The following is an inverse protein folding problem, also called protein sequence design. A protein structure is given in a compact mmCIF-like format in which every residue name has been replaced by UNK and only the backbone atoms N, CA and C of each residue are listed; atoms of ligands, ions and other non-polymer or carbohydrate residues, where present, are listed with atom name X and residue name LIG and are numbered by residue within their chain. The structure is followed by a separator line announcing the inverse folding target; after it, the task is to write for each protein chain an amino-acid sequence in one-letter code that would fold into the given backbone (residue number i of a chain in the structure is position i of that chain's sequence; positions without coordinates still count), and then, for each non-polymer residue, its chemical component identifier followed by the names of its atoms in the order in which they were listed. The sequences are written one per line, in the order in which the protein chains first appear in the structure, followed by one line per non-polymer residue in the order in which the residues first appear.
data_IF_048288857338
#
_entry.id   IF_048288857338
#
_cell.length_a   1.000
_cell.length_b   1.000
_cell.length_c   1.000
_cell.angle_alpha   90.00
_cell.angle_beta   90.00
_cell.angle_gamma   90.00
#
_symmetry.space_group_name_H-M   'P 1'
#
loop_
_entity.id
_entity.type
_entity.pdbx_description
1 polymer ?
#
# COMPACT_ATOMS: atom_id res chain seq x y z
N UNK A 1 -0.02 5.04 17.47
CA UNK A 1 0.71 4.81 16.69
C UNK A 1 0.40 5.06 14.75
N UNK A 2 1.44 6.10 14.46
CA UNK A 2 0.73 7.33 13.00
C UNK A 2 1.01 5.84 12.04
N UNK A 3 -0.48 6.04 11.47
CA UNK A 3 -0.02 5.16 10.06
C UNK A 3 -0.32 5.89 8.48
N UNK A 4 0.01 5.11 7.71
CA UNK A 4 -0.30 5.93 6.31
C UNK A 4 -0.94 5.10 5.57
N UNK A 5 -1.79 5.39 4.58
CA UNK A 5 -2.62 4.75 4.49
C UNK A 5 -2.32 5.17 2.65
N UNK A 6 -2.37 4.22 1.79
CA UNK A 6 -2.75 4.56 0.40
C UNK A 6 -3.55 4.26 -0.59
N UNK A 7 -4.63 5.00 -1.35
CA UNK A 7 -5.25 4.51 -1.94
C UNK A 7 -5.57 4.90 -3.28
N UNK A 8 -6.01 4.26 -4.13
CA UNK A 8 -6.22 5.21 -5.60
C UNK A 8 -6.98 6.06 -5.62
N UNK A 9 -6.36 7.39 -6.52
CA UNK A 9 -7.52 8.40 -6.93
C UNK A 9 -8.10 8.38 -8.03
N UNK A 10 -8.59 7.08 -8.91
CA UNK A 10 -9.03 6.97 -9.98
C UNK A 10 -9.73 5.27 -10.17
N UNK A 11 -10.14 4.90 -11.16
CA UNK A 11 -10.84 4.06 -11.01
C UNK A 11 -12.23 3.56 -10.15
N UNK A 12 -13.07 2.32 -10.59
CA UNK A 12 -14.01 2.27 -10.63
C UNK A 12 -14.24 1.74 -9.02
N UNK A 13 -13.23 1.73 -8.10
CA UNK A 13 -13.36 1.54 -6.36
C UNK A 13 -12.91 2.18 -6.02
N UNK A 14 -12.68 3.39 -6.58
CA UNK A 14 -11.83 4.73 -5.45
C UNK A 14 -12.35 4.88 -4.30
N UNK A 15 -14.32 4.98 -4.50
CA UNK A 15 -14.52 5.75 -3.35
C UNK A 15 -14.86 4.59 -2.40
N UNK A 16 -15.38 3.50 -2.51
CA UNK A 16 -14.93 1.91 -1.65
C UNK A 16 -13.28 1.80 -1.24
N UNK A 17 -12.44 1.97 -1.74
CA UNK A 17 -11.26 2.01 -1.18
C UNK A 17 -11.00 3.33 0.00
N UNK A 18 -11.38 4.19 -0.23
CA UNK A 18 -11.24 5.12 0.40
C UNK A 18 -12.21 5.15 1.63
N UNK A 19 -13.16 4.59 1.66
CA UNK A 19 -14.06 4.61 2.49
C UNK A 19 -13.29 3.27 3.92
N UNK A 20 -13.17 2.25 3.04
CA UNK A 20 -12.40 1.79 3.67
C UNK A 20 -11.15 1.87 4.62
N UNK A 21 -10.56 2.60 4.22
CA UNK A 21 -9.48 3.37 4.81
C UNK A 21 -9.24 4.24 5.82
N UNK A 22 -10.83 5.30 5.79
CA UNK A 22 -11.12 5.72 6.63
C UNK A 22 -11.99 5.09 8.04
N UNK A 23 -12.56 3.99 7.74
CA UNK A 23 -12.82 2.79 8.58
C UNK A 23 -11.14 2.61 9.47
N UNK A 24 -10.49 1.72 8.46
CA UNK A 24 -9.11 1.14 9.15
C UNK A 24 -8.43 2.47 9.84
N UNK A 25 -8.38 3.65 9.44
CA UNK A 25 -7.60 4.61 10.66
C UNK A 25 -8.71 5.10 11.80
N UNK A 26 -9.72 4.89 11.68
CA UNK A 26 -10.70 5.17 12.61
C UNK A 26 -10.21 4.00 13.76
N UNK A 27 -10.30 2.83 13.55
CA UNK A 27 -10.88 1.62 14.10
C UNK A 27 -9.29 1.26 14.65
N UNK A 28 -8.74 0.85 13.78
CA UNK A 28 -7.14 0.50 14.09
C UNK A 28 -5.88 1.54 14.99
N UNK A 29 -5.91 2.55 14.62
CA UNK A 29 -5.00 3.93 14.96
C UNK A 29 -5.98 4.75 15.79
N UNK A 30 -6.86 5.08 15.47
CA UNK A 30 -7.67 6.27 16.10
C UNK A 30 -7.50 7.38 16.06
N UNK A 31 -7.46 7.62 14.53
CA UNK A 31 -7.50 8.24 13.62
C UNK A 31 -6.35 8.94 13.44
N UNK A 32 -4.77 8.41 13.96
CA UNK A 32 -3.49 9.23 14.12
C UNK A 32 -2.90 8.65 12.62
N UNK A 33 -2.65 9.00 12.05
CA UNK A 33 -2.73 8.70 10.52
C UNK A 33 -3.19 9.77 9.61
N UNK A 34 -2.43 9.41 8.00
CA UNK A 34 -3.51 10.34 6.73
C UNK A 34 -3.00 9.14 5.98
N UNK A 35 -4.28 8.99 5.20
CA UNK A 35 -5.02 8.60 3.54
C UNK A 35 -4.59 9.41 3.14
N UNK A 36 -3.70 9.31 1.96
CA UNK A 36 -3.07 9.75 0.73
C UNK A 36 -4.37 8.60 -0.57
N UNK A 37 -4.59 9.79 -1.44
CA UNK A 37 -4.99 9.11 -2.72
C UNK A 37 -3.72 9.16 -3.64
N UNK A 38 -3.48 7.97 -4.72
CA UNK A 38 -2.40 8.03 -5.09
C UNK A 38 -2.62 8.08 -6.63
N UNK A 39 -2.28 8.37 -7.75
CA UNK A 39 -1.96 7.66 -9.32
C UNK A 39 -0.67 8.16 -9.91
N UNK A 40 -0.65 7.06 -10.71
CA UNK A 40 0.37 7.05 -11.49
C UNK A 40 0.56 7.86 -12.49
N UNK A 41 1.65 8.87 -12.93
CA UNK A 41 1.73 9.65 -14.22
C UNK A 41 2.15 8.92 -15.01
N UNK A 42 1.10 8.87 -16.64
CA UNK A 42 1.40 8.35 -17.62
C UNK A 42 2.39 9.22 -18.07
N UNK A 43 3.47 8.56 -18.89
CA UNK A 43 4.85 8.88 -19.80
C UNK A 43 6.10 9.52 -18.78
N UNK A 44 5.71 8.64 -17.74
CA UNK A 44 6.97 9.40 -16.66
C UNK A 44 7.34 8.04 -16.00
N UNK A 45 7.19 6.84 -17.04
CA UNK A 45 8.27 6.01 -16.27
C UNK A 45 7.79 5.46 -14.73
N UNK A 46 6.78 5.42 -14.39
CA UNK A 46 5.99 4.89 -13.03
C UNK A 46 6.55 6.25 -11.95
N UNK A 47 6.15 7.49 -12.10
CA UNK A 47 6.32 8.51 -11.21
C UNK A 47 4.62 8.25 -10.70
N UNK A 48 4.61 8.49 -9.02
CA UNK A 48 3.16 8.28 -8.51
C UNK A 48 3.07 10.35 -8.04
N UNK A 49 1.74 10.62 -7.83
CA UNK A 49 1.34 11.66 -7.01
C UNK A 49 0.80 11.00 -6.13
N UNK A 50 0.77 11.79 -4.80
CA UNK A 50 0.18 11.71 -3.74
C UNK A 50 -0.63 13.15 -3.04
N UNK A 51 -2.08 13.19 -2.47
CA UNK A 51 -2.52 13.76 -2.71
C UNK A 51 -3.18 13.50 -0.98
N UNK A 52 -3.25 14.71 -0.03
CA UNK A 52 -4.05 13.71 1.39
C UNK A 52 -5.28 14.27 0.97
N UNK A 53 -6.08 12.82 1.29
CA UNK A 53 -7.45 12.98 1.14
C UNK A 53 -8.16 13.17 3.14
N UNK A 54 -7.57 13.05 3.95
CA UNK A 54 -7.80 13.19 5.34
C UNK A 54 -6.87 14.57 5.65
N UNK A 55 -7.27 15.13 6.91
CA UNK A 55 -6.65 15.98 7.37
C UNK A 55 -5.55 15.25 8.15
N UNK A 56 -4.36 15.77 8.41
CA UNK A 56 -3.38 15.30 9.26
C UNK A 56 -4.07 15.44 10.93
N UNK A 57 -3.33 14.40 11.73
CA UNK A 57 -3.70 14.81 13.26
C UNK A 57 -3.00 16.32 14.05
N UNK A 58 -3.30 16.34 15.06
CA UNK A 58 -2.73 17.67 15.44
C UNK A 58 -0.94 17.89 15.31
N UNK A 59 -0.43 18.25 14.57
CA UNK A 59 1.43 18.50 15.13
C UNK A 59 1.60 17.45 13.72
N UNK A 60 0.94 16.60 12.89
CA UNK A 60 1.13 16.15 11.91
C UNK A 60 1.28 17.10 10.04
N UNK A 61 1.68 16.01 9.30
CA UNK A 61 2.06 16.84 7.85
C UNK A 61 1.17 16.47 6.69
N UNK A 62 0.33 17.34 5.90
CA UNK A 62 0.02 16.24 4.64
C UNK A 62 1.13 16.43 3.53
N UNK A 63 2.05 16.37 3.97
CA UNK A 63 3.29 16.15 2.75
C UNK A 63 3.37 14.43 2.94
N UNK A 64 3.29 13.76 2.34
CA UNK A 64 3.14 12.51 2.24
C UNK A 64 4.79 11.70 2.44
N UNK A 65 5.96 12.27 2.14
CA UNK A 65 7.18 11.83 2.30
C UNK A 65 7.38 11.93 4.13
N UNK A 66 6.76 12.70 4.74
CA UNK A 66 6.84 13.44 5.97
C UNK A 66 5.94 12.61 6.60
N UNK A 67 5.04 12.01 6.25
CA UNK A 67 4.20 10.98 7.29
C UNK A 67 4.60 9.64 6.95
N UNK A 68 4.83 9.10 6.01
CA UNK A 68 5.52 7.65 5.64
C UNK A 68 6.79 7.66 6.15
N UNK A 69 6.99 8.75 6.55
CA UNK A 69 9.18 8.63 7.27
C UNK A 69 8.08 8.84 8.92
N UNK A 70 7.21 8.87 9.21
CA UNK A 70 6.37 8.80 10.64
C UNK A 70 6.21 7.44 10.91
N UNK A 71 5.59 7.35 9.61
CA UNK A 71 4.36 5.53 10.30
C UNK A 71 5.36 4.46 10.74
N UNK A 72 4.61 3.48 11.53
CA UNK A 72 4.58 2.60 11.94
C UNK A 72 4.00 1.61 11.25
N UNK A 73 2.82 1.47 10.28
CA UNK A 73 2.40 0.61 9.72
C UNK A 73 1.86 2.17 8.50
N UNK A 74 2.57 1.06 7.03
CA UNK A 74 1.77 1.39 5.81
C UNK A 74 1.34 1.04 5.06
N UNK A 75 0.32 0.88 4.65
CA UNK A 75 -1.12 -0.05 4.53
C UNK A 75 -1.07 0.50 2.90
N UNK A 76 -0.96 0.03 1.61
CA UNK A 76 -1.98 0.35 0.82
C UNK A 76 -3.26 -0.72 0.58
N UNK A 77 -4.16 -0.17 -0.08
CA UNK A 77 -5.82 -0.79 -0.10
C UNK A 77 -5.91 -0.90 -1.85
N UNK A 78 -5.37 -1.45 -3.02
CA UNK A 78 -6.31 -1.14 -4.00
C UNK A 78 -6.01 -2.92 -4.39
N UNK A 79 -6.47 -2.79 -6.03
CA UNK A 79 -6.43 -4.16 -6.60
C UNK A 79 -4.79 -4.13 -6.57
N UNK A 80 -4.79 -5.73 -6.94
CA UNK A 80 -3.41 -6.10 -6.98
C UNK A 80 -3.14 -7.43 -7.77
N UNK A 81 -2.15 -8.22 -8.54
CA UNK A 81 -1.82 -9.50 -8.87
C UNK A 81 -0.81 -9.74 -7.93
N UNK A 82 -0.49 -11.33 -8.57
CA UNK A 82 0.61 -12.02 -8.16
C UNK A 82 2.08 -11.53 -8.38
N UNK A 83 2.52 -10.52 -9.53
CA UNK A 83 3.40 -9.74 -10.14
C UNK A 83 3.24 -8.26 -10.16
N UNK A 84 1.59 -8.14 -9.59
CA UNK A 84 1.09 -7.12 -10.46
C UNK A 84 1.46 -5.95 -8.86
N UNK A 85 1.72 -4.95 -9.30
CA UNK A 85 2.10 -3.93 -8.17
C UNK A 85 0.66 -2.97 -7.86
N UNK A 86 0.55 -2.37 -6.80
CA UNK A 86 -1.11 -1.79 -6.63
C UNK A 86 -1.21 -1.11 -7.83
N UNK A 87 -2.30 -0.72 -8.08
CA UNK A 87 -3.28 -0.24 -9.35
C UNK A 87 -3.57 1.21 -8.94
N UNK A 88 -2.83 2.05 -9.44
CA UNK A 88 -2.64 3.53 -9.16
C UNK A 88 -3.13 4.33 -10.26
N UNK A 89 -4.68 3.80 -11.33
CA UNK A 89 -5.12 4.43 -12.38
C UNK A 89 -4.77 6.22 -12.68
N UNK A 90 -4.51 6.41 -13.63
CA UNK A 90 -5.06 7.73 -14.28
C UNK A 90 -6.44 7.81 -14.61
N UNK A 91 -6.56 8.74 -14.59
CA UNK A 91 -8.50 9.08 -14.96
C UNK A 91 -8.35 9.16 -16.55
N UNK A 92 -8.30 7.88 -17.45
CA UNK A 92 -9.42 7.64 -18.29
C UNK A 92 -9.03 6.82 -19.55
N UNK A 93 -7.61 6.20 -19.90
CA UNK A 93 -7.17 5.03 -20.39
C UNK A 93 -6.67 3.96 -19.92
N UNK A 94 -7.56 3.27 -20.22
CA UNK A 94 -6.86 1.11 -20.58
C UNK A 94 -5.70 0.86 -20.76
N UNK A 95 -4.70 1.88 -21.59
CA UNK A 95 -3.69 1.58 -22.62
C UNK A 95 -2.42 1.36 -22.01
N UNK A 96 -2.04 0.07 -21.36
CA UNK A 96 -0.82 -0.46 -20.52
C UNK A 96 -1.11 -0.73 -19.23
N UNK A 97 -1.09 -1.78 -18.68
CA UNK A 97 -1.36 -1.84 -17.58
C UNK A 97 0.26 -2.09 -16.58
N UNK A 98 1.11 -1.36 -17.34
CA UNK A 98 2.48 -1.35 -16.29
C UNK A 98 2.21 0.28 -16.02
N UNK A 99 1.83 0.96 -17.07
CA UNK A 99 1.37 2.74 -16.30
C UNK A 99 1.13 2.39 -15.50
N UNK A 100 0.04 1.62 -15.25
CA UNK A 100 -0.83 2.14 -13.59
C UNK A 100 -0.50 1.32 -12.65
N UNK A 101 0.71 0.33 -13.16
CA UNK A 101 1.09 -0.05 -12.18
C UNK A 101 2.63 0.09 -11.49
N UNK A 102 3.04 1.28 -11.30
CA UNK A 102 4.23 1.59 -11.06
C UNK A 102 5.22 1.42 -9.94
N UNK A 103 4.78 0.37 -9.35
CA UNK A 103 5.43 -0.29 -8.58
C UNK A 103 5.95 -1.98 -8.93
N UNK A 104 5.20 -2.89 -10.07
CA UNK A 104 5.14 -3.71 -10.14
C UNK A 104 6.50 -4.88 -10.28
N UNK A 105 6.54 -5.84 -10.13
CA UNK A 105 7.91 -6.53 -10.48
C UNK A 105 8.40 -6.35 -11.93
N UNK A 106 9.73 -6.69 -12.27
CA UNK A 106 9.91 -6.58 -13.64
C UNK A 106 9.82 -7.95 -14.69
N UNK A 107 8.83 -7.86 -15.50
CA UNK A 107 8.48 -8.62 -16.37
C UNK A 107 9.43 -10.42 -17.17
N UNK A 108 9.18 -11.21 -16.94
CA UNK A 108 10.43 -12.22 -16.38
C UNK A 108 11.59 -12.54 -15.50
N UNK A 109 10.87 -11.51 -14.62
CA UNK A 109 12.19 -11.47 -13.12
C UNK A 109 10.81 -10.86 -11.96
N UNK A 110 10.40 -11.99 -11.15
CA UNK A 110 9.21 -11.48 -10.54
C UNK A 110 9.80 -11.49 -9.49
N UNK A 111 11.34 -11.70 -8.82
CA UNK A 111 11.86 -11.52 -7.57
C UNK A 111 12.50 -10.23 -7.76
N UNK A 112 12.66 -9.43 -8.70
CA UNK A 112 12.81 -7.84 -8.77
C UNK A 112 11.73 -7.18 -9.11
N UNK A 113 11.43 -6.04 -8.32
CA UNK A 113 10.97 -4.54 -8.90
C UNK A 113 11.13 -4.06 -10.04
N UNK A 114 10.26 -3.32 -10.46
CA UNK A 114 11.02 -2.34 -11.18
C UNK A 114 11.28 -0.50 -10.82
N UNK A 115 12.49 -0.24 -10.98
CA UNK A 115 13.22 1.08 -10.32
C UNK A 115 12.34 1.61 -9.87
N UNK A 116 11.28 2.20 -10.14
CA UNK A 116 10.26 3.24 -8.89
C UNK A 116 9.69 2.60 -8.07
N UNK A 117 9.39 1.29 -8.20
CA UNK A 117 8.94 -0.15 -7.51
C UNK A 117 10.37 0.17 -6.17
N UNK A 118 11.23 -0.35 -6.74
CA UNK A 118 12.11 0.11 -5.82
C UNK A 118 13.02 1.18 -4.88
N UNK A 119 12.87 1.96 -5.73
CA UNK A 119 13.08 3.52 -4.87
C UNK A 119 12.18 3.70 -4.00
N UNK A 120 10.54 3.20 -4.40
CA UNK A 120 9.83 4.08 -3.39
C UNK A 120 9.42 3.04 -2.19
N UNK A 121 9.70 1.74 -2.39
CA UNK A 121 9.94 0.47 -0.77
C UNK A 121 10.75 0.97 -0.28
N UNK A 122 12.34 0.93 -0.69
CA UNK A 122 13.37 1.32 -0.12
C UNK A 122 13.35 2.42 0.68
N UNK A 123 12.61 3.89 -0.20
CA UNK A 123 12.11 5.28 0.72
C UNK A 123 11.00 4.57 1.49
N UNK A 124 10.50 4.18 1.97
CA UNK A 124 8.88 3.62 3.13
C UNK A 124 9.79 2.64 4.03
N UNK A 125 11.01 1.90 3.78
CA UNK A 125 11.45 0.65 4.56
C UNK A 125 12.49 1.95 5.82
N UNK A 126 12.96 2.85 5.07
CA UNK A 126 14.44 3.85 5.96
C UNK A 126 13.55 4.59 6.23
N UNK A 127 12.32 4.32 7.07
CA UNK A 127 11.68 5.48 8.14
C UNK A 127 12.54 5.41 9.30
N UNK A 128 13.21 6.45 9.64
CA UNK A 128 14.75 6.82 10.91
C UNK A 128 14.63 6.98 11.78
N UNK A 129 13.23 6.16 12.60
CA UNK A 129 12.99 5.93 14.01
C UNK A 129 12.35 4.57 14.22
N UNK A 130 11.44 4.05 13.28
CA UNK A 130 10.42 2.57 13.34
C UNK A 130 11.00 1.74 12.52
N UNK A 131 11.42 0.25 12.40
CA UNK A 131 10.95 -0.72 11.31
C UNK A 131 9.51 -0.41 11.28
N UNK A 132 9.11 0.33 9.76
CA UNK A 132 7.85 -0.02 9.13
C UNK A 132 7.09 -1.31 9.40
N UNK A 133 6.14 -1.56 9.34
CA UNK A 133 5.62 -2.60 8.77
C UNK A 133 4.58 -2.75 7.61
N UNK A 134 4.73 -3.11 6.66
CA UNK A 134 3.57 -3.05 4.87
C UNK A 134 3.06 -3.82 5.06
N UNK A 135 2.05 -3.45 4.52
CA UNK A 135 0.41 -4.26 4.30
C UNK A 135 -0.56 -3.82 3.32
N UNK A 136 0.03 -5.23 1.95
CA UNK A 136 -0.23 -4.90 0.98
C UNK A 136 -1.65 -5.61 0.77
N UNK A 137 -2.83 -4.60 0.67
CA UNK A 137 -4.56 -5.17 0.73
C UNK A 137 -4.91 -5.13 -0.53
N UNK A 138 -4.72 -6.29 -1.62
CA UNK A 138 -4.86 -6.74 -2.64
C UNK A 138 -4.86 -7.84 -3.06
N UNK A 139 -5.47 -8.59 -4.32
CA UNK A 139 -5.45 -10.25 -4.27
C UNK A 139 -3.74 -10.12 -4.85
N UNK A 140 -3.80 -11.27 -4.25
CA UNK A 140 -2.22 -12.45 -4.26
C UNK A 140 -1.34 -11.47 -3.94
N UNK A 141 -1.19 -10.68 -3.78
CA UNK A 141 -0.12 -9.52 -3.07
C UNK A 141 0.32 -10.60 -2.28
N UNK A 142 0.57 -11.61 -1.38
CA UNK A 142 1.09 -11.94 -0.32
C UNK A 142 1.58 -13.27 -1.19
N UNK A 143 2.35 -13.42 -2.25
CA UNK A 143 3.16 -14.34 -3.02
C UNK A 143 4.33 -14.46 -3.50
N UNK A 144 4.45 -13.67 -4.20
CA UNK A 144 5.42 -13.13 -5.30
C UNK A 144 6.13 -11.44 -4.93
N UNK A 145 4.87 -10.82 -5.27
CA UNK A 145 4.96 -9.15 -4.84
C UNK A 145 5.61 -8.80 -3.80
N UNK A 146 4.87 -9.15 -2.52
CA UNK A 146 4.81 -9.09 -1.30
C UNK A 146 6.61 -9.49 -0.88
N UNK A 147 6.78 -10.69 -1.63
CA UNK A 147 8.57 -11.15 -1.57
C UNK A 147 9.07 -9.68 -2.05
N UNK A 148 9.24 -9.34 -3.34
CA UNK A 148 9.82 -8.91 -3.76
C UNK A 148 10.44 -7.33 -3.04
N UNK A 149 8.41 -6.99 -2.41
CA UNK A 149 9.15 -5.41 -1.25
C UNK A 149 8.79 -5.48 -0.16
N UNK A 150 9.26 -6.88 0.53
CA UNK A 150 10.15 -6.74 1.39
C UNK A 150 11.45 -7.27 1.23
N UNK A 151 12.29 -7.71 0.44
CA UNK A 151 13.56 -8.03 -0.15
C UNK A 151 14.02 -5.88 -0.23
N UNK A 152 13.22 -5.32 -1.08
CA UNK A 152 13.44 -4.05 -1.00
C UNK A 152 13.42 -2.90 -0.16
N UNK A 153 12.26 -3.06 0.59
CA UNK A 153 11.68 -2.28 1.72
C UNK A 153 12.97 -2.63 2.64
N UNK A 154 13.52 -3.93 3.11
CA UNK A 154 13.63 -4.90 4.32
C UNK A 154 13.03 -4.68 5.15
N UNK A 155 11.83 -4.61 5.51
CA UNK A 155 10.35 -4.53 6.06
C UNK A 155 9.71 -5.48 5.94
N UNK A 156 9.40 -5.57 7.46
CA UNK A 156 8.22 -7.22 7.56
C UNK A 156 7.46 -6.60 6.61
N UNK A 157 6.58 -7.56 5.53
CA UNK A 157 5.53 -7.43 4.57
C UNK A 157 4.37 -8.15 4.54
N UNK A 158 2.95 -8.03 4.48
CA UNK A 158 1.94 -8.58 4.73
C UNK A 158 1.21 -8.49 3.79
N UNK A 159 0.92 -9.44 2.62
CA UNK A 159 -0.06 -9.17 1.63
C UNK A 159 -1.18 -10.88 1.61
N UNK A 160 -2.01 -10.61 0.68
CA UNK A 160 -2.74 -12.10 0.66
C UNK A 160 -2.50 -13.03 -0.48
N UNK A 161 -2.66 -14.17 -0.33
CA UNK A 161 -2.27 -15.24 -1.20
C UNK A 161 -3.74 -15.55 -1.62
N UNK A 162 -4.34 -15.05 -1.93
CA UNK A 162 -5.69 -15.19 -2.49
C UNK A 162 -6.23 -13.63 -3.02
N UNK A 163 -7.89 -13.96 -3.39
CA UNK A 163 -9.15 -13.16 -3.21
C UNK A 163 -8.56 -12.16 -1.80
N UNK A 164 -8.87 -10.58 -2.28
CA UNK A 164 -8.43 -10.14 -0.83
C UNK A 164 -9.93 -9.08 -1.25
N UNK A 165 -10.94 -9.16 -0.42
CA UNK A 165 -12.14 -7.76 -0.33
C UNK A 165 -11.55 -6.48 0.01
N UNK A 166 -10.87 -5.99 -0.03
CA UNK A 166 -9.70 -5.24 0.61
C UNK A 166 -10.93 -3.49 0.37
N UNK A 167 -11.62 -3.48 -0.02
CA UNK A 167 -12.95 -2.86 -0.17
C UNK A 167 -13.78 -2.59 0.87
N UNK A 168 -13.80 -3.72 1.99
CA UNK A 168 -14.91 -4.06 2.88
C UNK A 168 -14.16 -3.70 4.28
N UNK A 169 -14.81 -2.64 4.46
CA UNK A 169 -14.15 -2.63 5.90
C UNK A 169 -13.70 -3.33 6.92
N UNK A 170 -14.89 -3.99 7.09
CA UNK A 170 -15.18 -4.63 8.43
C UNK A 170 -13.68 -5.78 8.22
N UNK A 171 -13.73 -6.40 6.94
CA UNK A 171 -12.35 -7.34 6.42
C UNK A 171 -11.43 -7.07 6.94
N UNK A 172 -11.33 -5.48 6.24
CA UNK A 172 -9.81 -5.05 6.16
C UNK A 172 -9.66 -4.56 8.12
N UNK A 173 -10.06 -3.89 8.89
CA UNK A 173 -10.48 -3.85 9.79
C UNK A 173 -9.89 -5.33 11.02
N UNK A 174 -10.67 -6.15 10.44
CA UNK A 174 -10.23 -7.35 11.57
C UNK A 174 -8.68 -7.58 10.96
N UNK A 175 -8.04 -7.62 9.68
CA UNK A 175 -7.33 -8.16 9.00
C UNK A 175 -6.00 -7.21 9.79
N UNK A 176 -6.23 -6.25 9.74
CA UNK A 176 -5.21 -5.42 10.39
C UNK A 176 -4.78 -4.82 11.96
N UNK A 177 -6.27 -5.42 12.67
CA UNK A 177 -6.31 -6.04 13.48
C UNK A 177 -5.46 -7.02 14.31
N UNK A 178 -5.66 -7.82 13.36
CA UNK A 178 -5.13 -9.40 13.28
C UNK A 178 -3.05 -9.13 13.36
N UNK A 179 -2.92 -9.03 12.26
CA UNK A 179 -1.36 -8.13 12.11
C UNK A 179 -1.19 -7.79 13.23
N UNK A 180 -1.48 -6.45 13.79
CA UNK A 180 -0.98 -5.73 14.78
C UNK A 180 -1.17 -6.69 16.33
N UNK A 181 -1.60 -7.44 16.46
CA UNK A 181 -1.94 -8.41 17.62
C UNK A 181 -1.18 -9.95 17.35
N UNK A 182 -0.34 -9.84 15.83
CA UNK A 182 0.90 -10.96 16.18
C UNK A 182 0.33 -12.27 15.24
N UNK A 183 -1.14 -12.17 15.16
CA UNK A 183 -2.05 -13.51 14.96
C UNK A 183 -2.67 -13.18 13.22
N UNK A 184 -1.82 -13.19 12.11
CA UNK A 184 -2.56 -12.97 10.86
C UNK A 184 -3.61 -14.02 11.20
N UNK A 185 -4.36 -13.45 10.09
CA UNK A 185 -5.58 -14.41 9.74
C UNK A 185 -4.76 -15.69 8.36
N UNK A 186 -6.07 -16.34 7.70
CA UNK A 186 -5.91 -17.44 7.17
C UNK A 186 -5.91 -16.92 5.68
N UNK A 187 -4.73 -17.40 4.45
CA UNK A 187 -4.62 -16.50 3.86
C UNK A 187 -3.39 -15.54 3.43
N UNK A 188 -3.06 -14.77 5.14
CA UNK A 188 -1.89 -14.16 4.78
C UNK A 188 -0.51 -14.53 4.46
N UNK A 189 -0.05 -13.91 3.69
CA UNK A 189 1.93 -14.40 3.39
C UNK A 189 2.33 -13.20 4.46
N UNK A 190 3.42 -14.11 4.92
CA UNK A 190 4.38 -12.62 6.07
C UNK A 190 5.33 -13.03 5.48
N UNK A 191 6.24 -11.72 4.81
CA UNK A 191 7.42 -11.86 4.74
C UNK A 191 8.07 -11.11 5.85
N UNK A 192 9.65 -12.04 6.10
CA UNK A 192 10.49 -11.11 7.21
C UNK A 192 11.80 -10.94 6.54
N UNK A 193 12.79 -9.56 6.69
CA UNK A 193 13.48 -9.25 5.81
C UNK A 193 15.02 -9.85 5.75
#
# INVERSE_FOLDING_TARGET
MPATLVVPAAGKDKGPFLNCAKQVLQDCYAGDGVIFTAFSQQGTNGTVKFAAATNPPKGGSSDYVTEMRRATDYIVLSHMGELDGPILYNDGHTDGLLDMQPWACVPGDPDQLQMPGIIHWTTTGVSRTNKVRIMLFGCDSGITYGKAVCKSSRSVTYGFKDACPSAIPDFSVKAVKSIQAGRPQHGLGRFDP
#
